data_IF_157751658713
#
_entry.id   IF_157751658713
#
_cell.length_a   1.000
_cell.length_b   1.000
_cell.length_c   1.000
_cell.angle_alpha   90.00
_cell.angle_beta   90.00
_cell.angle_gamma   90.00
#
_symmetry.space_group_name_H-M   'P 1'
#
loop_
_entity.id
_entity.type
_entity.pdbx_description
1 polymer ?
#
# COMPACT_ATOMS: atom_id res chain seq x y z
N UNK A 1 8.79 0.76 16.88
CA UNK A 1 8.75 -1.03 15.94
C UNK A 1 8.04 -1.11 15.04
N UNK A 2 8.38 -1.93 14.29
CA UNK A 2 8.15 -1.98 12.74
C UNK A 2 8.27 -3.60 12.64
N UNK A 3 6.98 -4.30 12.34
CA UNK A 3 6.40 -5.60 12.19
C UNK A 3 5.33 -6.04 11.07
N UNK A 4 4.89 -7.02 10.96
CA UNK A 4 3.43 -7.90 10.26
C UNK A 4 2.68 -7.91 11.15
N UNK A 5 1.55 -8.82 11.03
CA UNK A 5 0.37 -9.05 11.50
C UNK A 5 0.76 -9.53 13.17
N UNK A 6 2.19 -9.86 13.47
CA UNK A 6 2.43 -10.19 14.36
C UNK A 6 1.96 -9.35 15.91
N UNK A 7 2.18 -8.02 14.91
CA UNK A 7 2.19 -6.91 16.06
C UNK A 7 0.68 -6.78 16.76
N UNK A 8 -0.36 -7.75 15.82
CA UNK A 8 -1.66 -7.71 16.51
C UNK A 8 -2.15 -8.44 17.85
N UNK A 9 -1.46 -9.37 17.45
CA UNK A 9 -1.68 -10.65 18.56
C UNK A 9 -1.68 -10.31 19.73
N UNK A 10 -2.74 -10.88 20.79
CA UNK A 10 -2.63 -10.58 21.94
C UNK A 10 -1.60 -9.86 22.71
N UNK A 11 -0.66 -11.15 23.34
CA UNK A 11 0.57 -11.03 23.29
C UNK A 11 1.82 -9.91 23.51
N UNK A 12 1.07 -9.23 22.28
CA UNK A 12 2.46 -7.46 22.33
C UNK A 12 1.15 -7.00 22.88
N UNK A 13 1.88 -6.27 24.04
CA UNK A 13 1.51 -4.90 24.34
C UNK A 13 2.67 -3.97 24.16
N UNK A 14 2.36 -2.34 24.44
CA UNK A 14 3.13 -1.37 24.19
C UNK A 14 2.78 -0.51 25.33
N UNK A 15 3.71 0.10 26.04
CA UNK A 15 3.85 1.05 27.48
C UNK A 15 2.91 2.17 27.05
N UNK A 16 3.41 2.58 25.97
CA UNK A 16 2.60 4.18 25.28
C UNK A 16 2.72 4.49 23.76
N UNK A 17 1.44 3.63 23.45
CA UNK A 17 1.67 4.06 21.84
C UNK A 17 0.45 5.16 21.21
N UNK A 18 1.92 6.25 21.01
CA UNK A 18 1.31 7.57 20.86
C UNK A 18 0.95 7.26 18.83
N UNK A 19 1.84 6.34 18.04
CA UNK A 19 1.25 6.50 16.75
C UNK A 19 1.15 5.35 16.07
N UNK A 20 0.53 4.81 15.01
CA UNK A 20 0.22 3.97 14.54
C UNK A 20 0.31 4.55 13.42
N UNK A 21 0.84 3.49 12.61
CA UNK A 21 1.28 3.52 10.93
C UNK A 21 0.97 2.22 10.16
N UNK A 22 0.03 2.61 9.31
CA UNK A 22 -0.60 0.84 8.80
C UNK A 22 -0.05 1.02 7.26
N UNK A 23 0.47 0.70 6.36
CA UNK A 23 0.68 0.41 4.82
C UNK A 23 0.07 -0.87 4.70
N UNK A 24 -0.63 -0.61 3.11
CA UNK A 24 -1.39 -0.97 2.49
C UNK A 24 -2.66 -1.89 3.53
N UNK A 25 -3.50 -0.15 3.73
CA UNK A 25 -4.64 -0.76 4.89
C UNK A 25 -5.64 -2.13 4.42
N UNK A 26 -5.76 -1.90 2.96
CA UNK A 26 -6.69 -3.27 2.46
C UNK A 26 -6.54 -4.23 2.70
N UNK A 27 -4.87 -4.80 3.22
CA UNK A 27 -4.93 -5.85 3.66
C UNK A 27 -5.03 -6.41 5.40
N UNK A 28 -5.44 -5.43 6.03
CA UNK A 28 -6.00 -5.85 7.28
C UNK A 28 -7.73 -5.25 7.75
N UNK A 29 -8.19 -6.25 7.94
CA UNK A 29 -9.14 -6.59 8.65
C UNK A 29 -9.94 -5.25 9.48
N UNK A 30 -11.36 -4.71 9.68
CA UNK A 30 -11.69 -3.61 10.83
C UNK A 30 -11.32 -3.93 11.90
N UNK A 31 -11.42 -5.02 12.42
CA UNK A 31 -11.60 -5.89 13.84
C UNK A 31 -9.59 -5.82 13.86
N UNK A 32 -8.95 -5.97 12.91
CA UNK A 32 -7.37 -6.39 13.37
C UNK A 32 -7.02 -4.20 13.53
N UNK A 33 -7.61 -3.59 12.82
CA UNK A 33 -6.93 -2.15 12.90
C UNK A 33 -7.56 -1.39 14.33
N UNK A 34 -9.22 -2.00 14.51
CA UNK A 34 -9.79 -1.61 16.20
C UNK A 34 -8.70 -2.14 17.52
N UNK A 35 -8.41 -3.74 17.46
CA UNK A 35 -7.74 -4.15 17.81
C UNK A 35 -6.30 -3.16 18.47
N UNK A 36 -5.88 -2.81 17.29
CA UNK A 36 -4.45 -1.69 18.01
C UNK A 36 -4.63 -0.47 18.56
N UNK A 37 -6.25 -0.18 18.10
CA UNK A 37 -6.32 1.37 18.91
C UNK A 37 -6.60 0.83 20.49
N UNK A 38 -7.14 -0.42 20.80
CA UNK A 38 -7.78 -0.89 21.89
C UNK A 38 -6.45 -1.40 22.79
N UNK A 39 -4.71 -1.57 22.25
CA UNK A 39 -3.85 -2.02 23.26
C UNK A 39 -3.23 -0.99 23.56
N UNK A 40 -3.58 0.26 23.80
CA UNK A 40 -3.08 1.07 24.68
C UNK A 40 -3.96 1.60 26.28
N UNK A 41 -3.02 1.13 27.08
CA UNK A 41 -3.68 0.96 28.15
C UNK A 41 -3.92 2.72 28.74
N UNK A 42 -3.58 3.21 27.84
CA UNK A 42 -4.06 4.84 28.73
C UNK A 42 -5.21 5.58 28.08
N UNK A 43 -6.05 5.12 29.55
CA UNK A 43 -7.29 5.73 29.32
C UNK A 43 -7.23 7.22 28.91
N UNK A 44 -6.41 7.96 28.66
CA UNK A 44 -6.11 9.57 28.20
C UNK A 44 -5.94 9.96 27.00
N UNK A 45 -5.54 8.83 25.90
CA UNK A 45 -4.98 9.08 24.76
C UNK A 45 -5.60 8.03 23.84
N UNK A 46 -6.09 7.91 22.68
CA UNK A 46 -6.18 7.30 21.83
C UNK A 46 -4.93 7.86 20.33
N UNK A 47 -4.48 6.69 20.26
CA UNK A 47 -2.90 6.73 19.70
C UNK A 47 -3.69 7.23 17.89
N UNK A 48 -2.97 8.06 17.51
CA UNK A 48 -3.02 8.87 16.23
C UNK A 48 -2.50 7.49 15.27
N UNK A 49 -3.63 7.81 13.84
CA UNK A 49 -3.12 6.76 13.17
C UNK A 49 -2.69 7.31 11.50
N UNK A 50 -2.20 7.06 11.26
CA UNK A 50 -1.71 7.27 9.73
C UNK A 50 -1.80 5.90 9.28
N UNK A 51 -2.41 6.28 7.66
CA UNK A 51 -2.97 5.14 7.18
C UNK A 51 -2.40 5.29 5.31
N UNK A 52 -1.41 4.50 5.16
CA UNK A 52 -1.00 4.41 3.81
C UNK A 52 -1.57 3.46 2.84
N UNK A 53 -2.02 4.02 1.25
CA UNK A 53 -2.66 3.19 -0.05
C UNK A 53 -2.29 3.35 -0.97
N UNK A 54 -1.71 2.50 -1.60
CA UNK A 54 -1.67 2.49 -3.54
C UNK A 54 -3.55 2.67 -3.89
N UNK A 55 -3.93 2.16 -3.67
CA UNK A 55 -5.36 1.90 -4.16
C UNK A 55 -6.64 3.42 -3.12
N UNK A 56 -6.68 4.48 -4.04
CA UNK A 56 -7.08 5.39 -3.69
C UNK A 56 -9.14 5.19 -3.43
N UNK A 57 -9.53 4.84 -2.20
CA UNK A 57 -10.71 4.91 -2.10
C UNK A 57 -11.60 6.39 -2.00
N UNK A 58 -12.95 6.01 -3.26
CA UNK A 58 -13.27 6.97 -3.66
C UNK A 58 -13.91 7.87 -2.84
N UNK A 59 -13.77 9.69 -3.02
CA UNK A 59 -13.92 10.27 -1.92
C UNK A 59 -15.77 9.83 -1.02
N UNK A 60 -16.37 9.72 -2.21
CA UNK A 60 -17.79 9.34 -1.27
C UNK A 60 -17.66 8.13 -0.45
N UNK A 61 -16.78 7.05 -0.63
CA UNK A 61 -17.03 6.30 -0.02
C UNK A 61 -16.24 6.18 1.75
N UNK A 62 -14.86 7.23 0.68
CA UNK A 62 -14.00 7.85 2.28
C UNK A 62 -15.17 8.49 3.59
N UNK A 63 -16.22 9.20 3.31
CA UNK A 63 -16.89 9.84 4.08
C UNK A 63 -17.85 9.15 4.86
N UNK A 64 -18.21 8.22 3.96
CA UNK A 64 -19.26 7.57 4.70
C UNK A 64 -18.40 6.16 5.95
N UNK A 65 -17.32 6.06 5.96
CA UNK A 65 -16.39 5.13 6.80
C UNK A 65 -15.37 5.50 7.15
N UNK A 66 -14.67 6.73 7.08
CA UNK A 66 -13.82 7.43 7.50
C UNK A 66 -13.91 9.27 7.71
N UNK A 67 -15.66 9.00 7.83
CA UNK A 67 -15.64 10.29 8.19
C UNK A 67 -15.18 11.60 9.15
N UNK A 68 -13.92 10.90 10.17
CA UNK A 68 -13.50 11.66 10.72
C UNK A 68 -11.56 11.76 10.78
N UNK A 69 -11.47 10.91 9.33
CA UNK A 69 -9.79 11.43 8.79
C UNK A 69 -9.53 12.60 7.80
N UNK A 70 -8.13 13.20 8.07
CA UNK A 70 -7.51 14.03 7.19
C UNK A 70 -7.31 13.00 5.90
N UNK A 71 -7.39 13.44 4.91
CA UNK A 71 -6.86 12.85 3.87
C UNK A 71 -5.91 13.78 2.72
N UNK A 72 -4.72 13.37 2.76
CA UNK A 72 -3.65 14.01 2.03
C UNK A 72 -3.33 13.06 0.85
N UNK A 73 -3.27 13.46 -0.57
CA UNK A 73 -2.59 13.03 -2.11
C UNK A 73 -1.12 12.97 -2.07
N UNK A 74 -0.73 12.45 -2.55
CA UNK A 74 0.98 12.31 -3.24
C UNK A 74 0.67 11.95 -4.67
N UNK A 75 0.24 13.00 -5.46
CA UNK A 75 0.30 12.95 -6.82
C UNK A 75 0.98 13.44 -7.62
N UNK A 76 2.36 13.41 -7.39
CA UNK A 76 3.75 13.77 -8.12
C UNK A 76 4.52 12.41 -7.60
N UNK A 77 5.45 12.50 -8.91
CA UNK A 77 6.27 11.25 -9.09
C UNK A 77 7.63 11.88 -8.19
N UNK A 78 8.50 10.94 -8.07
CA UNK A 78 9.27 11.24 -7.23
C UNK A 78 10.23 11.92 -8.05
N UNK A 79 11.43 12.51 -7.98
CA UNK A 79 12.39 12.93 -8.28
C UNK A 79 13.22 12.38 -8.93
N UNK A 80 13.58 12.01 -10.75
CA UNK A 80 14.36 11.84 -11.60
C UNK A 80 13.53 9.98 -12.23
N UNK A 81 12.35 10.10 -11.63
CA UNK A 81 11.41 8.87 -12.18
C UNK A 81 10.90 8.86 -13.22
N UNK A 82 11.62 8.65 -14.66
CA UNK A 82 10.66 8.66 -15.71
C UNK A 82 9.27 7.96 -15.52
N UNK A 83 8.68 8.50 -17.09
CA UNK A 83 7.33 8.29 -17.26
C UNK A 83 7.23 6.93 -17.63
N UNK A 84 6.45 5.92 -17.05
CA UNK A 84 6.05 4.14 -18.02
C UNK A 84 5.48 4.53 -19.24
N UNK A 85 5.87 3.84 -20.18
CA UNK A 85 5.44 3.80 -21.61
C UNK A 85 4.41 2.19 -21.17
N UNK A 86 3.14 2.64 -21.53
CA UNK A 86 2.47 1.66 -21.61
C UNK A 86 2.11 1.18 -23.23
N UNK A 87 1.47 0.17 -23.63
CA UNK A 87 1.20 0.20 -25.16
C UNK A 87 0.86 -1.71 -25.25
N UNK A 88 -0.12 -1.27 -26.11
CA UNK A 88 -0.98 -2.51 -26.56
C UNK A 88 -0.71 -3.00 -27.61
N UNK A 89 -0.64 -4.26 -27.89
CA UNK A 89 -0.87 -4.92 -28.69
C UNK A 89 -1.54 -6.24 -29.37
N UNK A 90 -1.84 -6.24 -30.86
CA UNK A 90 -2.45 -7.28 -31.01
C UNK A 90 -1.79 -8.68 -30.67
N UNK A 91 -2.39 -10.04 -30.66
CA UNK A 91 -2.50 -11.09 -30.53
C UNK A 91 -0.98 -11.38 -31.46
N UNK A 92 -1.07 -11.28 -32.40
CA UNK A 92 -0.89 -11.25 -34.18
C UNK A 92 0.50 -10.69 -33.83
N UNK A 93 0.93 -10.00 -32.83
CA UNK A 93 2.39 -9.04 -32.69
C UNK A 93 3.17 -10.11 -31.64
N UNK A 94 2.52 -10.90 -30.87
CA UNK A 94 3.53 -11.61 -29.91
C UNK A 94 4.81 -12.33 -29.93
N UNK A 95 5.13 -12.94 -31.65
CA UNK A 95 6.44 -13.49 -31.93
C UNK A 95 7.42 -12.23 -31.98
N UNK A 96 6.78 -11.28 -32.53
CA UNK A 96 7.61 -10.10 -32.62
C UNK A 96 8.05 -9.17 -30.96
N UNK A 97 6.75 -9.63 -30.35
CA UNK A 97 6.99 -9.13 -29.12
C UNK A 97 8.36 -10.02 -28.57
N UNK A 98 8.14 -11.29 -28.19
CA UNK A 98 9.03 -12.04 -27.77
C UNK A 98 10.35 -11.90 -28.57
N UNK A 99 10.38 -11.61 -29.74
CA UNK A 99 12.11 -11.48 -29.88
C UNK A 99 12.82 -9.92 -29.37
N UNK A 100 11.73 -8.99 -29.56
CA UNK A 100 12.30 -7.89 -29.06
C UNK A 100 12.67 -7.99 -27.34
N UNK A 101 12.19 -8.93 -26.51
CA UNK A 101 11.95 -8.94 -25.03
C UNK A 101 13.06 -10.19 -25.14
N UNK A 102 13.42 -10.76 -25.88
CA UNK A 102 14.80 -11.66 -26.28
C UNK A 102 15.85 -10.80 -26.17
N UNK A 103 15.90 -9.73 -26.83
CA UNK A 103 16.70 -9.22 -27.32
C UNK A 103 17.23 -7.96 -26.00
N UNK A 104 16.15 -7.39 -25.30
CA UNK A 104 16.50 -6.60 -24.45
C UNK A 104 16.99 -7.41 -23.01
N UNK A 105 16.93 -8.54 -22.91
CA UNK A 105 17.65 -9.37 -22.11
C UNK A 105 18.83 -9.96 -22.12
N UNK A 106 19.38 -9.61 -23.52
CA UNK A 106 21.10 -9.83 -23.67
C UNK A 106 21.62 -8.63 -23.53
N UNK A 107 20.56 -7.17 -23.21
CA UNK A 107 21.11 -6.26 -23.16
C UNK A 107 21.15 -5.98 -21.57
N UNK A 108 20.40 -6.59 -20.52
CA UNK A 108 20.86 -6.87 -19.32
C UNK A 108 19.77 -6.18 -18.96
N UNK A 109 18.36 -6.48 -19.53
CA UNK A 109 16.73 -5.55 -18.62
C UNK A 109 16.34 -6.91 -18.09
N UNK A 110 15.58 -6.58 -17.39
CA UNK A 110 15.04 -7.41 -16.40
C UNK A 110 13.60 -7.04 -17.09
N UNK A 111 12.80 -8.38 -17.33
CA UNK A 111 11.22 -8.43 -18.18
C UNK A 111 10.70 -9.48 -17.06
N UNK A 112 9.19 -9.04 -16.89
CA UNK A 112 8.29 -9.89 -16.13
C UNK A 112 7.23 -10.23 -17.29
N UNK A 113 6.97 -11.36 -17.57
CA UNK A 113 6.13 -11.89 -17.95
C UNK A 113 5.03 -12.33 -17.59
N UNK A 114 3.59 -12.05 -17.42
CA UNK A 114 3.03 -12.44 -16.34
C UNK A 114 1.40 -13.05 -17.28
N UNK A 115 0.76 -13.71 -17.15
CA UNK A 115 0.06 -14.96 -17.64
C UNK A 115 -1.05 -14.63 -16.87
#
# INVERSE_FOLDING_TARGET
MIGTHALFQKNVEFSNLALIIIDEQHRFGVNQRLALRKKNDSEMSAPHQLTLTATPIPRTLSMSVYANMDVSVIDELPPGRKPIQTSCLPLSAKDKLIERISAAIKKDSKVYWIC
#
